data_IF_576782985681
#
_entry.id   IF_576782985681
#
_cell.length_a   1.000
_cell.length_b   1.000
_cell.length_c   1.000
_cell.angle_alpha   90.00
_cell.angle_beta   90.00
_cell.angle_gamma   90.00
#
_symmetry.space_group_name_H-M   'P 1'
#
loop_
_entity.id
_entity.type
_entity.pdbx_description
1 polymer ?
#
# COMPACT_ATOMS: atom_id res chain seq x y z
N UNK A 1 1.41 22.15 -5.99
CA UNK A 1 0.43 21.69 -4.66
C UNK A 1 1.27 20.91 -3.55
N UNK A 2 1.00 22.14 -2.22
CA UNK A 2 2.27 21.59 -0.65
C UNK A 2 0.70 21.41 0.31
N UNK A 3 0.49 20.23 0.40
CA UNK A 3 -0.01 19.32 1.76
C UNK A 3 0.75 18.97 2.86
N UNK A 4 1.87 18.78 2.40
CA UNK A 4 3.11 18.40 3.69
C UNK A 4 3.09 18.92 5.19
N UNK A 5 2.27 20.15 5.38
CA UNK A 5 1.85 19.89 6.72
C UNK A 5 0.46 20.18 7.09
N UNK A 6 -0.70 19.57 6.02
CA UNK A 6 -1.45 19.18 6.06
C UNK A 6 -2.01 18.33 6.92
N UNK A 7 -3.03 18.12 7.76
CA UNK A 7 -3.86 16.81 8.58
C UNK A 7 -4.02 15.77 7.39
N UNK A 8 -4.15 14.31 8.14
CA UNK A 8 -4.87 13.82 6.82
C UNK A 8 -6.10 13.74 7.05
N UNK A 9 -6.96 13.78 7.52
CA UNK A 9 -8.35 14.35 7.48
C UNK A 9 -8.19 15.10 6.20
N UNK A 10 -7.87 16.04 6.35
CA UNK A 10 -7.62 17.20 5.46
C UNK A 10 -7.69 17.24 4.25
N UNK A 11 -6.55 16.37 3.98
CA UNK A 11 -5.99 15.30 2.74
C UNK A 11 -6.69 14.79 2.32
N UNK A 12 -7.82 13.67 3.09
CA UNK A 12 -8.99 12.88 2.95
C UNK A 12 -9.92 13.83 2.60
N UNK A 13 -10.22 14.95 2.87
CA UNK A 13 -11.38 15.97 2.34
C UNK A 13 -11.03 16.08 1.10
N UNK A 14 -9.88 16.87 0.97
CA UNK A 14 -9.01 17.26 -0.54
C UNK A 14 -9.37 16.20 -1.46
N UNK A 15 -9.22 14.83 -1.29
CA UNK A 15 -9.06 13.79 -1.95
C UNK A 15 -10.64 13.71 -2.14
N UNK A 16 -11.76 14.02 -1.59
CA UNK A 16 -13.24 14.12 -2.07
C UNK A 16 -13.86 14.95 -2.37
N UNK A 17 -13.62 16.52 -2.49
CA UNK A 17 -13.94 17.46 -2.95
C UNK A 17 -12.89 17.70 -4.59
N UNK A 18 -11.98 16.75 -4.90
CA UNK A 18 -11.23 17.06 -5.82
C UNK A 18 -11.91 16.93 -7.29
N UNK A 19 -12.61 17.95 -7.81
CA UNK A 19 -13.23 17.48 -9.26
C UNK A 19 -12.26 17.03 -10.09
N UNK A 20 -12.20 15.66 -11.33
CA UNK A 20 -11.82 15.16 -12.34
C UNK A 20 -12.43 15.50 -13.40
N UNK A 21 -11.94 16.45 -14.08
CA UNK A 21 -12.38 16.99 -15.47
C UNK A 21 -11.00 16.66 -16.54
N UNK A 22 -11.88 15.46 -17.39
CA UNK A 22 -10.90 15.36 -18.73
C UNK A 22 -11.15 15.89 -19.56
N UNK A 23 -10.87 16.67 -20.50
CA UNK A 23 -11.66 17.75 -21.39
C UNK A 23 -12.09 16.95 -23.02
N UNK A 24 -11.45 15.73 -22.72
CA UNK A 24 -11.21 14.71 -24.10
C UNK A 24 -12.40 13.41 -23.91
N UNK A 25 -13.42 13.31 -24.82
CA UNK A 25 -14.16 12.67 -24.75
C UNK A 25 -14.04 10.98 -25.50
N UNK A 26 -12.71 10.87 -25.73
CA UNK A 26 -13.04 9.57 -26.57
C UNK A 26 -12.68 8.62 -25.56
N UNK A 27 -12.82 6.95 -25.92
CA UNK A 27 -13.13 6.04 -25.20
C UNK A 27 -11.95 5.93 -24.31
N UNK A 28 -10.84 5.88 -24.76
CA UNK A 28 -9.51 6.07 -23.34
C UNK A 28 -9.81 6.83 -22.52
N UNK A 29 -10.10 8.32 -22.71
CA UNK A 29 -10.15 9.07 -21.68
C UNK A 29 -11.26 9.13 -20.88
N UNK A 30 -12.47 8.62 -21.48
CA UNK A 30 -14.07 8.05 -20.21
C UNK A 30 -13.15 6.91 -19.52
N UNK A 31 -12.54 5.96 -19.59
CA UNK A 31 -11.93 4.83 -19.07
C UNK A 31 -11.20 5.48 -17.93
N UNK A 32 -10.13 6.14 -18.19
CA UNK A 32 -9.04 6.95 -17.68
C UNK A 32 -9.78 7.55 -16.14
N UNK A 33 -11.24 8.44 -16.65
CA UNK A 33 -11.61 9.25 -16.20
C UNK A 33 -12.23 8.35 -14.60
N UNK A 34 -13.05 7.16 -15.24
CA UNK A 34 -13.09 6.14 -13.98
C UNK A 34 -12.47 5.70 -13.15
N UNK A 35 -11.28 5.34 -14.35
CA UNK A 35 -10.10 4.46 -13.08
C UNK A 35 -10.04 5.73 -12.12
N UNK A 36 -9.40 6.85 -12.42
CA UNK A 36 -9.20 8.47 -11.21
C UNK A 36 -10.45 8.35 -10.49
N UNK A 37 -11.95 8.49 -10.80
CA UNK A 37 -12.48 8.69 -9.73
C UNK A 37 -12.49 7.80 -8.76
N UNK A 38 -12.55 6.02 -8.96
CA UNK A 38 -12.34 5.04 -8.27
C UNK A 38 -11.28 5.27 -7.41
N UNK A 39 -10.02 5.73 -8.06
CA UNK A 39 -9.04 5.43 -6.73
C UNK A 39 -9.23 6.83 -6.05
N UNK A 40 -9.69 8.00 -6.34
CA UNK A 40 -10.12 9.30 -5.56
C UNK A 40 -11.14 8.14 -4.24
N UNK A 41 -12.16 7.92 -4.59
CA UNK A 41 -12.55 7.21 -3.12
C UNK A 41 -12.69 6.05 -2.80
N UNK A 42 -11.21 5.09 -3.07
CA UNK A 42 -10.47 3.82 -2.12
C UNK A 42 -9.45 5.00 -1.41
N UNK A 43 -8.73 6.40 -2.00
CA UNK A 43 -7.82 6.83 -1.54
C UNK A 43 -8.52 7.54 0.14
N UNK A 44 -9.79 8.44 -0.52
CA UNK A 44 -10.66 8.57 0.91
C UNK A 44 -11.14 8.08 1.58
N UNK A 45 -11.81 6.83 1.22
CA UNK A 45 -12.06 6.17 2.29
C UNK A 45 -11.13 5.57 3.07
N UNK A 46 -9.94 5.52 2.59
CA UNK A 46 -8.91 4.91 3.35
C UNK A 46 -8.19 6.09 4.22
N UNK A 47 -7.95 7.28 3.88
CA UNK A 47 -7.23 8.47 4.73
C UNK A 47 -8.44 8.60 5.60
N UNK A 48 -9.96 8.35 5.45
CA UNK A 48 -10.79 8.44 6.82
C UNK A 48 -10.75 7.63 7.71
N UNK A 49 -10.17 6.33 7.34
CA UNK A 49 -10.34 5.24 8.15
C UNK A 49 -9.20 5.23 8.91
N UNK A 50 -8.69 6.09 10.10
CA UNK A 50 -7.86 6.75 10.49
C UNK A 50 -7.40 6.05 11.43
N UNK A 51 -8.19 4.92 11.90
CA UNK A 51 -7.28 3.78 13.05
C UNK A 51 -6.00 2.95 12.37
N UNK A 52 -6.08 2.52 11.10
CA UNK A 52 -4.99 2.52 10.26
C UNK A 52 -3.95 3.31 9.82
N UNK A 53 -4.53 4.75 9.86
CA UNK A 53 -3.23 5.94 9.67
C UNK A 53 -2.51 6.39 11.32
N UNK A 54 -2.76 5.97 11.83
CA UNK A 54 -2.52 6.04 13.25
C UNK A 54 -0.78 6.26 13.47
N UNK A 55 -0.44 4.24 13.30
CA UNK A 55 0.60 4.02 13.34
C UNK A 55 1.32 3.44 11.88
N UNK A 56 0.79 3.02 11.17
CA UNK A 56 0.89 1.96 10.33
C UNK A 56 0.71 2.39 8.09
N UNK A 57 1.94 2.83 7.20
CA UNK A 57 1.35 2.66 6.13
C UNK A 57 1.64 1.24 5.82
N UNK A 58 0.43 0.27 5.31
CA UNK A 58 0.47 -0.81 4.58
C UNK A 58 1.33 -0.59 3.56
N UNK A 59 2.72 -1.04 3.27
CA UNK A 59 3.80 -1.42 2.21
C UNK A 59 2.93 -1.87 0.92
N UNK A 60 1.72 -2.90 0.69
CA UNK A 60 1.48 -3.05 -0.49
C UNK A 60 0.41 -1.67 -0.85
N UNK A 61 -0.23 -1.12 0.38
CA UNK A 61 -0.68 0.12 -0.49
C UNK A 61 -0.09 0.86 -1.14
N UNK A 62 0.72 1.03 -0.39
CA UNK A 62 2.32 2.16 -1.25
C UNK A 62 2.31 2.14 -2.33
N UNK A 63 3.57 0.60 -2.67
CA UNK A 63 3.55 0.40 -3.54
C UNK A 63 2.24 0.05 -4.95
N UNK A 64 1.33 -0.07 -4.77
CA UNK A 64 -0.07 -0.06 -5.20
C UNK A 64 -0.04 1.10 -5.45
N UNK A 65 -0.04 2.48 -5.05
CA UNK A 65 -0.61 3.56 -5.27
C UNK A 65 1.30 4.43 -6.24
N UNK A 66 2.04 3.89 -5.75
CA UNK A 66 3.42 4.20 -6.82
C UNK A 66 3.06 3.73 -8.18
N UNK A 67 2.56 2.18 -8.43
CA UNK A 67 2.41 1.88 -9.26
C UNK A 67 1.32 2.30 -10.37
N UNK A 68 0.48 3.32 -9.41
CA UNK A 68 -0.82 3.93 -10.31
C UNK A 68 -1.18 5.06 -10.41
N UNK A 69 -0.27 5.61 -9.74
CA UNK A 69 0.50 7.11 -10.10
C UNK A 69 1.15 6.74 -11.74
N UNK A 70 2.19 5.89 -11.59
CA UNK A 70 3.33 5.66 -12.77
C UNK A 70 2.06 5.57 -14.15
N UNK A 71 0.96 4.36 -13.75
CA UNK A 71 0.36 3.81 -14.79
C UNK A 71 -0.57 5.00 -15.31
N UNK A 72 -0.92 6.13 -14.46
CA UNK A 72 -1.91 7.15 -14.74
C UNK A 72 -1.07 8.28 -15.65
N UNK A 73 0.50 8.60 -15.35
CA UNK A 73 1.00 9.52 -15.80
C UNK A 73 1.68 8.71 -17.40
N UNK A 74 1.64 7.46 -17.48
CA UNK A 74 2.13 6.88 -18.70
C UNK A 74 0.46 7.29 -19.59
N UNK A 75 -0.95 7.30 -18.75
CA UNK A 75 -1.73 7.20 -19.81
C UNK A 75 -2.14 8.94 -20.20
N UNK A 76 -2.30 9.66 -18.97
CA UNK A 76 -2.16 11.20 -19.32
C UNK A 76 -0.93 11.70 -20.39
N UNK A 77 0.18 10.79 -20.48
CA UNK A 77 1.36 11.35 -21.73
C UNK A 77 0.35 10.75 -22.81
N UNK A 78 0.29 9.42 -22.93
CA UNK A 78 -0.28 8.78 -23.86
C UNK A 78 -1.30 9.46 -24.80
N UNK A 79 -2.55 10.15 -24.09
CA UNK A 79 -3.66 11.00 -24.25
C UNK A 79 -3.69 11.93 -24.47
N UNK A 80 -2.30 12.88 -24.18
CA UNK A 80 -2.13 14.50 -24.60
C UNK A 80 -2.85 15.08 -23.19
N UNK A 81 -3.13 14.60 -22.11
CA UNK A 81 -3.91 15.64 -21.27
C UNK A 81 -3.18 16.36 -20.29
N UNK A 82 -3.44 17.31 -20.51
CA UNK A 82 -3.18 18.48 -19.81
C UNK A 82 -3.36 18.74 -18.88
N UNK A 83 -4.58 19.02 -18.11
CA UNK A 83 -4.75 18.71 -16.94
C UNK A 83 -5.04 17.86 -15.99
N UNK A 84 -4.14 17.93 -14.95
CA UNK A 84 -3.44 16.54 -14.19
C UNK A 84 -3.36 17.03 -13.14
N UNK A 85 -4.18 17.79 -12.61
CA UNK A 85 -4.71 17.68 -10.80
C UNK A 85 -4.52 16.99 -9.80
N UNK A 86 -5.51 16.02 -10.30
CA UNK A 86 -6.21 15.44 -9.69
C UNK A 86 -4.34 13.99 -9.31
N UNK A 87 -3.74 14.03 -10.64
CA UNK A 87 -2.27 13.38 -10.46
C UNK A 87 -1.31 13.94 -9.42
N UNK A 88 -1.29 15.23 -9.86
CA UNK A 88 0.04 16.04 -9.16
C UNK A 88 -0.93 15.63 -7.26
N UNK A 89 -2.07 15.63 -7.27
CA UNK A 89 -2.55 15.53 -6.38
C UNK A 89 -1.52 13.78 -5.21
N UNK A 90 -2.08 12.88 -6.11
CA UNK A 90 -1.53 11.65 -5.81
C UNK A 90 -0.04 11.95 -6.05
N UNK A 91 0.39 12.40 -6.35
CA UNK A 91 2.13 12.21 -6.04
C UNK A 91 2.36 13.19 -4.88
N UNK A 92 1.63 14.07 -4.27
CA UNK A 92 2.10 14.96 -3.43
C UNK A 92 1.46 14.22 -2.07
N UNK A 93 0.34 13.16 -2.07
CA UNK A 93 -0.38 12.22 -0.91
C UNK A 93 1.03 11.37 -0.86
N UNK A 94 1.72 10.75 -2.43
CA UNK A 94 3.12 9.31 -2.18
C UNK A 94 4.01 10.55 -1.30
N UNK A 95 4.47 11.77 -1.62
CA UNK A 95 5.45 12.44 -0.93
C UNK A 95 5.15 12.22 0.81
N UNK A 96 4.37 12.70 0.81
CA UNK A 96 3.90 12.87 2.44
C UNK A 96 3.77 11.21 2.78
N UNK A 97 3.18 10.32 2.71
CA UNK A 97 3.54 9.00 3.21
C UNK A 97 4.92 8.70 3.07
N UNK A 98 5.49 8.80 2.17
CA UNK A 98 6.81 8.98 2.34
C UNK A 98 7.57 9.16 3.45
N UNK A 99 7.45 10.38 3.55
CA UNK A 99 8.14 11.18 4.35
C UNK A 99 7.55 11.06 6.09
N UNK A 100 6.34 10.72 6.08
CA UNK A 100 5.76 10.44 7.39
C UNK A 100 6.05 9.42 8.06
N UNK A 101 6.02 8.21 6.84
CA UNK A 101 4.93 6.94 7.38
C UNK A 101 5.38 5.99 6.60
N UNK A 102 6.73 5.72 5.68
CA UNK A 102 7.37 4.73 5.34
C UNK A 102 8.89 4.48 6.55
N UNK A 103 8.15 4.55 7.94
CA UNK A 103 9.25 3.69 9.13
C UNK A 103 8.31 3.16 9.90
N UNK A 104 7.79 2.04 8.83
CA UNK A 104 7.50 0.63 9.44
C UNK A 104 7.17 -0.14 8.48
N UNK A 105 8.43 -1.50 8.12
CA UNK A 105 8.16 -2.46 8.95
C UNK A 105 9.68 -3.22 8.63
N UNK A 106 10.75 -2.93 9.77
CA UNK A 106 11.79 -3.65 9.70
C UNK A 106 11.50 -5.20 10.01
N UNK A 107 11.70 -5.91 8.18
CA UNK A 107 11.55 -7.09 8.54
C UNK A 107 12.37 -7.64 9.53
N UNK A 108 12.91 -7.61 10.47
CA UNK A 108 14.09 -8.19 11.41
C UNK A 108 12.96 -8.60 12.79
N UNK A 109 11.55 -8.29 12.92
CA UNK A 109 10.80 -8.99 13.80
C UNK A 109 9.83 -10.16 13.25
N UNK A 110 9.55 -10.01 12.27
CA UNK A 110 9.36 -11.29 11.43
C UNK A 110 10.37 -12.45 11.09
N UNK A 111 11.43 -11.95 11.03
CA UNK A 111 12.59 -13.09 10.70
C UNK A 111 13.72 -13.86 11.96
N UNK A 112 13.09 -13.09 13.22
CA UNK A 112 12.95 -13.55 14.50
C UNK A 112 12.42 -14.16 15.16
N UNK A 113 10.69 -14.44 14.41
CA UNK A 113 9.89 -15.05 14.81
C UNK A 113 9.69 -16.28 13.76
N UNK A 114 9.67 -16.39 12.67
CA UNK A 114 10.18 -17.28 11.72
C UNK A 114 11.36 -18.62 12.56
N UNK A 115 12.59 -17.26 12.93
CA UNK A 115 13.84 -18.18 13.48
C UNK A 115 13.43 -18.97 14.65
N UNK A 116 12.78 -18.34 15.64
CA UNK A 116 12.27 -19.23 16.30
C UNK A 116 11.20 -20.24 16.31
N UNK A 117 10.04 -20.23 15.66
CA UNK A 117 9.46 -21.27 14.63
C UNK A 117 9.93 -22.48 14.18
N UNK A 118 10.95 -22.33 13.24
CA UNK A 118 12.11 -23.10 12.61
C UNK A 118 12.77 -23.65 13.68
N UNK A 119 13.37 -22.96 15.26
CA UNK A 119 14.23 -23.56 15.78
C UNK A 119 13.28 -24.69 17.20
N UNK A 120 11.91 -24.53 17.03
CA UNK A 120 11.14 -25.18 18.11
C UNK A 120 10.61 -26.63 16.97
N UNK A 121 10.51 -26.43 16.17
CA UNK A 121 10.13 -27.58 14.50
C UNK A 121 11.32 -28.33 14.57
N UNK A 122 12.50 -27.84 14.63
CA UNK A 122 13.37 -28.78 14.61
C UNK A 122 14.06 -29.49 15.78
N UNK A 123 13.75 -28.72 16.96
CA UNK A 123 13.79 -29.28 18.17
C UNK A 123 12.98 -30.62 18.14
N UNK A 124 11.22 -30.44 17.70
CA UNK A 124 10.53 -31.54 18.08
C UNK A 124 10.78 -32.62 17.14
N UNK A 125 11.24 -32.68 15.71
CA UNK A 125 11.61 -33.61 14.72
C UNK A 125 13.05 -34.20 15.30
N UNK A 126 13.83 -34.04 16.40
CA UNK A 126 15.11 -34.70 16.93
C UNK A 126 14.97 -35.32 18.32
N UNK A 127 13.69 -35.23 18.80
CA UNK A 127 12.63 -36.21 19.87
C UNK A 127 12.26 -37.47 19.17
N UNK A 128 11.69 -37.68 17.99
CA UNK A 128 10.98 -39.45 17.22
C UNK A 128 11.90 -39.97 16.98
N UNK A 129 13.28 -39.97 17.16
CA UNK A 129 14.03 -40.90 16.72
C UNK A 129 15.10 -41.54 17.40
N UNK A 130 14.41 -42.33 18.99
CA UNK A 130 15.18 -43.68 19.43
C UNK A 130 13.91 -44.12 20.23
N UNK A 131 13.45 -44.96 19.54
CA UNK A 131 12.75 -46.34 20.07
C UNK A 131 13.26 -47.68 19.48
N UNK A 132 14.54 -47.81 20.16
CA UNK A 132 15.40 -49.22 20.10
C UNK A 132 14.68 -50.13 20.24
N UNK A 133 13.99 -51.30 19.50
CA UNK A 133 13.23 -52.30 19.87
C UNK A 133 14.50 -53.40 20.02
N UNK A 134 15.11 -53.79 21.03
CA UNK A 134 15.59 -54.60 21.67
C UNK A 134 15.72 -55.19 23.15
N UNK A 135 14.72 -56.09 23.75
CA UNK A 135 15.37 -57.15 24.12
C UNK A 135 14.21 -58.34 25.13
N UNK A 136 14.17 -59.15 24.10
CA UNK A 136 13.56 -60.92 25.16
C UNK A 136 14.04 -60.70 26.61
N UNK A 137 13.15 -60.98 27.62
CA UNK A 137 13.14 -62.24 28.30
C UNK A 137 11.83 -62.26 28.93
N UNK A 138 11.08 -63.63 28.56
CA UNK A 138 11.12 -64.67 29.38
C UNK A 138 10.60 -66.15 28.48
#
# INVERSE_FOLDING_TARGET
>A
MQIENESWEDIAHMAHVFHIELENEHNGTKKLKKELCFVRHILHEHLCNQDQIQNFINTNLFITMVNTVNKFEKAFDKHNIKRREFLLFLRAVLDKLKKEKLKAEKPLERKVEFKRMKNLLEKTSDGFGHMENGHEII
#
